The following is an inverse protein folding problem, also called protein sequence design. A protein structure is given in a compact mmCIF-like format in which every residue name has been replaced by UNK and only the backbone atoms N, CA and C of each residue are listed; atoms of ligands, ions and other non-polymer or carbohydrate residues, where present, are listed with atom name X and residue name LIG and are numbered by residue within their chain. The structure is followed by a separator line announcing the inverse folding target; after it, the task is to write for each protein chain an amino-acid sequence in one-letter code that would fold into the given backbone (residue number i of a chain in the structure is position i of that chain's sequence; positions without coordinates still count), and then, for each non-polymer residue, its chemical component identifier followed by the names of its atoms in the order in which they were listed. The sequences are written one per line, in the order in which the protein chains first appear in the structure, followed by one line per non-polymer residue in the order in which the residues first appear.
data_IF_674515304127
#
_entry.id   IF_674515304127
#
_cell.length_a   1.000
_cell.length_b   1.000
_cell.length_c   1.000
_cell.angle_alpha   90.00
_cell.angle_beta   90.00
_cell.angle_gamma   90.00
#
_symmetry.space_group_name_H-M   'P 1'
#
loop_
_entity.id
_entity.type
_entity.pdbx_description
1 polymer ?
#
# COMPACT_ATOMS: atom_id res chain seq x y z
N UNK A 1 -18.09 -6.45 -2.88
CA UNK A 1 -17.21 -5.65 -2.30
C UNK A 1 -16.17 -5.86 -1.91
N UNK A 2 -14.78 -5.20 -1.90
CA UNK A 2 -13.69 -5.20 -2.02
C UNK A 2 -13.02 -4.75 -0.49
N UNK A 3 -11.90 -5.60 0.27
CA UNK A 3 -11.07 -4.65 1.42
C UNK A 3 -10.25 -4.39 1.12
N UNK A 4 -10.03 -3.14 2.13
CA UNK A 4 -8.63 -2.75 1.76
C UNK A 4 -7.65 -3.70 2.25
N UNK A 5 -7.71 -4.49 2.53
CA UNK A 5 -6.58 -5.66 2.80
C UNK A 5 -6.38 -6.11 1.57
N UNK A 6 -7.54 -7.11 0.62
CA UNK A 6 -7.60 -7.45 -0.15
C UNK A 6 -6.87 -7.07 -1.38
N UNK A 7 -7.34 -5.59 -1.67
CA UNK A 7 -6.97 -4.95 -2.97
C UNK A 7 -5.54 -4.48 -2.65
N UNK A 8 -5.08 -4.06 -1.53
CA UNK A 8 -3.59 -4.25 -1.24
C UNK A 8 -2.73 -5.39 -1.84
N UNK A 9 -3.47 -6.22 -1.32
CA UNK A 9 -2.72 -7.77 -1.54
C UNK A 9 -3.21 -7.97 -2.74
N UNK A 10 -4.30 -7.65 -3.41
CA UNK A 10 -4.12 -7.81 -5.17
C UNK A 10 -2.83 -6.75 -5.83
N UNK A 11 -2.79 -5.69 -5.65
CA UNK A 11 -1.70 -4.62 -6.03
C UNK A 11 -0.55 -5.22 -5.80
N UNK A 12 -0.35 -5.90 -4.19
CA UNK A 12 1.42 -6.08 -4.38
C UNK A 12 1.53 -7.18 -5.52
N UNK A 13 0.78 -8.34 -5.46
CA UNK A 13 0.84 -9.49 -6.16
C UNK A 13 0.93 -9.06 -7.75
N UNK A 14 -0.01 -7.96 -8.52
CA UNK A 14 0.16 -7.29 -9.09
C UNK A 14 1.67 -6.86 -9.97
N UNK A 15 2.36 -6.31 -9.46
CA UNK A 15 3.88 -5.73 -9.23
C UNK A 15 4.39 -6.77 -8.98
N UNK A 16 4.93 -7.84 -8.03
CA UNK A 16 5.39 -9.04 -8.10
C UNK A 16 5.49 -10.08 -9.31
N UNK A 17 4.29 -10.18 -9.89
CA UNK A 17 4.03 -10.96 -11.38
C UNK A 17 4.25 -10.11 -12.55
N UNK A 18 4.09 -8.97 -12.79
CA UNK A 18 3.88 -8.14 -13.79
C UNK A 18 5.56 -7.73 -13.97
N UNK A 19 5.97 -6.63 -13.38
CA UNK A 19 6.80 -5.89 -13.04
C UNK A 19 8.38 -6.34 -12.81
N UNK A 20 7.73 -7.55 -12.17
CA UNK A 20 8.88 -8.45 -11.13
C UNK A 20 10.33 -7.71 -10.68
N UNK A 21 9.15 -6.49 -10.15
CA UNK A 21 9.92 -6.08 -8.50
C UNK A 21 10.04 -6.57 -7.35
N UNK A 22 11.53 -6.19 -6.93
CA UNK A 22 11.07 -6.71 -5.54
C UNK A 22 10.65 -5.54 -4.55
N UNK A 23 9.40 -6.21 -3.71
CA UNK A 23 8.77 -5.42 -2.68
C UNK A 23 9.99 -4.68 -1.48
N UNK A 24 9.29 -3.47 -1.46
CA UNK A 24 10.27 -2.22 -0.77
C UNK A 24 9.41 -2.65 0.48
N UNK A 25 10.11 -3.34 2.10
CA UNK A 25 9.49 -3.00 3.33
C UNK A 25 10.23 -2.43 4.01
N UNK A 26 10.58 -1.19 4.46
CA UNK A 26 11.46 -0.57 5.03
C UNK A 26 10.98 -0.09 6.65
N UNK A 27 9.63 0.36 6.55
CA UNK A 27 8.97 0.11 7.85
C UNK A 27 8.15 -0.75 8.60
N UNK A 28 8.34 -0.87 9.96
CA UNK A 28 7.07 -2.00 10.56
C UNK A 28 5.75 -1.31 11.10
N UNK A 29 4.86 -1.96 10.53
CA UNK A 29 3.82 -1.35 11.13
C UNK A 29 2.85 -1.98 12.34
N UNK A 30 3.63 -2.71 13.34
CA UNK A 30 3.24 -3.00 14.46
C UNK A 30 2.95 -2.08 15.46
N UNK A 31 3.34 -0.91 15.03
CA UNK A 31 2.65 0.53 15.79
C UNK A 31 0.91 0.90 15.41
N UNK A 32 0.60 0.73 14.66
CA UNK A 32 -0.71 0.85 14.21
C UNK A 32 -1.61 -0.13 15.46
N UNK A 33 -2.64 1.26 15.16
CA UNK A 33 -3.54 0.55 16.70
C UNK A 33 -4.41 -0.48 16.27
N UNK A 34 -4.37 -0.97 14.72
CA UNK A 34 -5.30 -2.02 14.30
C UNK A 34 -4.81 -3.06 13.90
N UNK A 35 -3.60 -3.28 13.80
CA UNK A 35 -2.44 -4.18 13.63
C UNK A 35 -3.08 -5.82 13.69
N UNK A 36 -3.19 -5.95 14.86
CA UNK A 36 -3.77 -7.01 15.10
C UNK A 36 -5.12 -7.70 14.03
N UNK A 37 -5.86 -6.65 13.81
CA UNK A 37 -7.10 -7.30 12.92
C UNK A 37 -7.01 -7.49 11.22
N UNK A 38 -5.61 -6.96 10.78
CA UNK A 38 -4.88 -7.34 9.27
C UNK A 38 -4.75 -8.68 9.41
N UNK A 39 -5.58 -9.55 8.32
CA UNK A 39 -5.36 -11.02 8.12
C UNK A 39 -3.49 -11.39 7.50
N UNK A 40 -3.44 -12.36 8.01
CA UNK A 40 -1.39 -12.86 7.94
C UNK A 40 -1.51 -12.59 6.51
N UNK A 41 -2.22 -12.60 5.45
CA UNK A 41 -1.58 -12.47 4.39
C UNK A 41 -1.85 -11.64 3.94
N UNK A 42 -2.10 -10.42 4.71
CA UNK A 42 -2.35 -8.94 4.14
C UNK A 42 -1.10 -7.88 4.92
N UNK A 43 -0.46 -8.96 5.91
CA UNK A 43 0.30 -7.88 6.50
C UNK A 43 1.73 -7.49 5.76
N UNK A 44 2.23 -8.31 4.84
CA UNK A 44 2.80 -7.16 3.61
C UNK A 44 2.48 -6.93 3.12
N UNK A 45 1.46 -6.62 2.45
CA UNK A 45 0.90 -6.41 1.54
C UNK A 45 0.82 -4.30 2.15
N UNK A 46 0.55 -4.57 3.64
CA UNK A 46 0.46 -3.21 4.60
C UNK A 46 1.37 -2.93 4.93
N UNK A 47 3.04 -3.58 4.42
CA UNK A 47 4.53 -2.98 4.76
C UNK A 47 4.98 -2.29 4.17
N UNK A 48 4.54 -3.09 2.72
CA UNK A 48 4.96 -2.16 1.56
C UNK A 48 4.22 -1.28 1.39
N UNK A 49 3.00 -1.24 0.95
CA UNK A 49 2.15 0.05 1.18
C UNK A 49 2.69 1.56 1.88
N UNK A 50 2.71 1.43 3.12
CA UNK A 50 3.03 1.96 4.03
C UNK A 50 4.61 2.64 4.02
N UNK A 51 5.50 1.33 3.96
CA UNK A 51 6.71 1.89 3.32
C UNK A 51 7.15 2.76 2.03
N UNK A 52 6.14 2.37 1.13
CA UNK A 52 6.49 3.06 -0.30
C UNK A 52 5.12 4.19 -0.41
N UNK A 53 4.31 4.36 1.05
CA UNK A 53 3.82 5.89 0.59
C UNK A 53 2.43 5.91 0.02
N UNK A 54 2.10 4.38 -0.47
CA UNK A 54 0.82 4.02 -0.79
C UNK A 54 -0.38 4.33 0.08
N UNK A 55 -0.09 3.75 1.19
CA UNK A 55 -1.46 3.41 1.91
C UNK A 55 -0.29 4.93 3.60
N UNK A 56 -1.58 5.78 3.91
CA UNK A 56 -0.69 6.37 5.44
C UNK A 56 -1.60 5.88 6.53
N UNK A 57 -1.21 5.55 7.88
CA UNK A 57 -2.01 5.20 8.61
C UNK A 57 -2.76 6.35 9.28
N UNK A 58 -3.74 6.39 9.67
CA UNK A 58 -4.76 7.67 10.38
C UNK A 58 -3.95 8.03 11.93
N UNK A 59 -3.22 9.34 11.95
CA UNK A 59 -2.91 9.08 12.59
C UNK A 59 -4.09 9.99 13.77
N UNK A 60 -5.00 10.82 13.53
CA UNK A 60 -6.22 11.02 14.17
C UNK A 60 -6.98 9.79 15.09
N UNK A 61 -6.62 8.69 14.42
CA UNK A 61 -7.34 7.51 14.81
C UNK A 61 -6.36 6.45 15.08
N UNK A 62 -5.36 6.63 16.14
CA UNK A 62 -4.15 5.61 16.62
C UNK A 62 -3.37 5.03 15.72
N UNK A 63 -3.27 5.49 14.65
CA UNK A 63 -2.37 4.85 13.39
C UNK A 63 -3.03 4.00 12.60
N UNK A 64 -4.36 3.92 12.50
CA UNK A 64 -5.48 2.73 12.16
C UNK A 64 -5.12 2.94 10.54
N UNK A 65 -4.88 1.17 10.15
CA UNK A 65 -4.83 1.16 8.31
C UNK A 65 -6.16 0.61 8.02
N UNK A 66 -7.39 0.22 9.02
CA UNK A 66 -8.88 0.07 8.06
C UNK A 66 -8.84 -1.04 7.22
N UNK A 67 -8.00 -2.80 7.81
CA UNK A 67 -7.74 -3.17 7.05
C UNK A 67 -9.09 -4.01 6.45
N UNK A 68 -10.15 -4.13 7.26
CA UNK A 68 -11.54 -4.92 6.90
C UNK A 68 -12.40 -3.70 6.30
N UNK A 69 -12.53 -2.60 6.48
CA UNK A 69 -12.85 -1.10 5.67
C UNK A 69 -13.08 -1.82 4.03
N UNK A 70 -13.85 -1.60 3.61
CA UNK A 70 -14.31 -1.57 1.52
C UNK A 70 -13.45 -0.34 1.37
N UNK A 71 -12.87 -0.41 0.42
CA UNK A 71 -11.93 0.18 -0.58
C UNK A 71 -13.10 1.01 -1.49
N UNK A 72 -12.85 2.35 -1.46
CA UNK A 72 -13.85 3.48 -2.86
C UNK A 72 -12.80 3.13 -4.02
N UNK A 73 -13.50 3.75 -4.82
CA UNK A 73 -13.00 3.86 -6.42
C UNK A 73 -11.96 5.16 -6.04
N UNK A 74 -12.38 6.07 -5.08
CA UNK A 74 -10.86 6.97 -5.12
C UNK A 74 -9.77 7.34 -4.67
N UNK A 75 -9.77 5.65 -3.50
CA UNK A 75 -8.87 5.36 -2.77
C UNK A 75 -8.05 4.65 -3.51
N UNK A 76 -8.55 3.65 -4.78
CA UNK A 76 -7.57 3.24 -5.73
C UNK A 76 -6.68 3.69 -6.93
N UNK A 77 -7.92 4.68 -7.12
CA UNK A 77 -7.00 5.56 -8.29
C UNK A 77 -5.82 6.31 -7.30
N UNK A 78 -6.28 6.98 -5.94
CA UNK A 78 -5.15 7.33 -5.00
C UNK A 78 -3.95 6.47 -5.29
N UNK A 79 -4.21 5.27 -4.81
CA UNK A 79 -2.83 4.50 -4.89
C UNK A 79 -2.24 4.27 -6.01
N UNK A 80 -3.28 4.08 -6.73
CA UNK A 80 -2.18 3.98 -8.48
C UNK A 80 -1.63 5.41 -9.07
N UNK A 81 -2.08 6.56 -7.64
CA UNK A 81 -1.21 7.95 -8.84
C UNK A 81 -0.14 7.98 -7.55
N UNK A 82 0.10 7.13 -6.21
CA UNK A 82 1.50 7.18 -5.49
C UNK A 82 2.27 6.34 -5.66
N UNK A 83 2.02 5.18 -6.22
CA UNK A 83 2.41 4.12 -6.89
C UNK A 83 3.36 4.58 -8.11
N UNK A 84 3.02 5.30 -9.01
CA UNK A 84 3.36 6.20 -10.03
C UNK A 84 4.42 7.51 -9.42
N UNK A 85 4.20 7.82 -8.33
CA UNK A 85 5.06 8.71 -8.50
C UNK A 85 6.13 8.56 -7.27
N UNK A 86 5.92 7.99 -6.54
CA UNK A 86 6.91 6.88 -5.61
C UNK A 86 7.42 6.02 -6.14
N UNK A 87 7.40 5.06 -6.81
CA UNK A 87 7.52 3.90 -6.95
C UNK A 87 8.58 4.19 -8.49
N UNK A 88 7.30 4.34 -9.15
CA UNK A 88 7.29 3.78 -11.03
C UNK A 88 8.09 5.47 -11.18
N UNK A 89 8.05 6.51 -10.74
CA UNK A 89 8.99 7.44 -11.23
C UNK A 89 10.40 7.42 -11.04
N UNK A 90 11.04 6.68 -9.47
CA UNK A 90 12.09 6.91 -9.02
C UNK A 90 12.71 5.85 -10.18
N UNK A 91 12.34 4.68 -10.22
CA UNK A 91 13.23 3.78 -10.95
C UNK A 91 12.79 3.66 -12.89
N UNK A 92 12.33 4.77 -13.24
CA UNK A 92 12.59 5.28 -14.20
C UNK A 92 12.18 6.36 -14.43
N UNK A 93 13.17 7.27 -13.62
CA UNK A 93 13.72 8.69 -12.98
C UNK A 93 12.84 9.99 -13.62
N UNK A 94 12.77 10.73 -12.80
CA UNK A 94 11.39 11.63 -12.76
C UNK A 94 11.33 12.45 -13.64
N UNK A 95 12.68 12.59 -14.67
CA UNK A 95 12.63 13.35 -15.75
C UNK A 95 11.67 12.70 -16.69
N UNK A 96 10.67 11.88 -16.58
CA UNK A 96 10.15 11.20 -17.59
C UNK A 96 9.13 11.99 -16.86
N UNK A 97 8.61 12.26 -16.27
CA UNK A 97 7.26 12.83 -15.69
C UNK A 97 7.00 14.51 -16.19
N UNK A 98 8.36 14.92 -16.79
CA UNK A 98 8.15 16.55 -17.20
C UNK A 98 7.69 16.69 -18.41
#
# INVERSE_FOLDING_TARGET
MVTREQALTFFLRYLKNFEKRTAYYHYSITYCGDYSQIDSYAVASFRWAVSNGIVYPDSSANNKLYPKSYVYRRELALWLCRYGTNIWGIRHGKDSFR
#
